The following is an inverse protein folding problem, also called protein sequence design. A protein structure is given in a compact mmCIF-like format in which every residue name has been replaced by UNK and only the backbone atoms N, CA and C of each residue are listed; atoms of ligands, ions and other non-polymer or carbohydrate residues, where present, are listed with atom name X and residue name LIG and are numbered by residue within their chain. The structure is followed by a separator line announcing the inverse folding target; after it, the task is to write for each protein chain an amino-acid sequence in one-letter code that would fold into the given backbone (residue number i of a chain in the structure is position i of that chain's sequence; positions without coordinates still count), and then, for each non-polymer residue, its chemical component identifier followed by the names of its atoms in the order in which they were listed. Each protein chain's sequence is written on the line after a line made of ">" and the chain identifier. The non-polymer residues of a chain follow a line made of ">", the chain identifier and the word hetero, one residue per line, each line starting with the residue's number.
data_IF_948042452321
#
_entry.id   IF_948042452321
#
_cell.length_a   1.000
_cell.length_b   1.000
_cell.length_c   1.000
_cell.angle_alpha   90.00
_cell.angle_beta   90.00
_cell.angle_gamma   90.00
#
_symmetry.space_group_name_H-M   'P 1'
#
loop_
_entity.id
_entity.type
_entity.pdbx_description
1 polymer ?
#
# COMPACT_ATOMS: atom_id res chain seq x y z
N UNK A 1 2.72 -2.77 -23.36
CA UNK A 1 1.35 -3.85 -22.88
C UNK A 1 0.14 -2.55 -22.91
N UNK A 2 -0.70 -2.48 -23.67
CA UNK A 2 -1.73 -1.22 -23.96
C UNK A 2 -2.26 -1.08 -22.13
N UNK A 3 -2.51 0.20 -21.70
CA UNK A 3 -3.77 0.05 -20.42
C UNK A 3 -5.07 -0.39 -21.24
N UNK A 4 -5.76 -0.81 -20.10
CA UNK A 4 -7.04 -1.07 -19.68
C UNK A 4 -8.05 -0.13 -20.39
N UNK A 5 -9.38 -0.36 -21.03
CA UNK A 5 -10.61 0.93 -21.27
C UNK A 5 -10.99 1.08 -19.93
N UNK A 6 -11.34 1.97 -19.26
CA UNK A 6 -11.96 2.15 -18.07
C UNK A 6 -13.63 1.68 -18.40
N UNK A 7 -14.31 1.88 -19.55
CA UNK A 7 -15.80 0.98 -20.25
C UNK A 7 -15.61 0.49 -21.81
N UNK A 8 -16.48 -0.08 -22.02
CA UNK A 8 -16.01 -0.54 -23.32
C UNK A 8 -17.60 -2.01 -23.36
N UNK A 9 -18.86 -1.13 -23.97
CA UNK A 9 -19.75 -1.52 -23.90
C UNK A 9 -20.02 -3.14 -24.70
N UNK A 10 -18.75 -3.25 -25.80
CA UNK A 10 -18.67 -4.51 -26.57
C UNK A 10 -17.49 -5.72 -25.47
N UNK A 11 -17.61 -5.18 -24.73
CA UNK A 11 -16.60 -6.50 -23.54
C UNK A 11 -17.15 -7.54 -22.82
N UNK A 12 -16.75 -8.49 -22.71
CA UNK A 12 -17.17 -9.35 -21.47
C UNK A 12 -17.14 -9.27 -20.41
N UNK A 13 -17.92 -9.81 -19.62
CA UNK A 13 -18.39 -9.70 -18.77
C UNK A 13 -17.03 -10.32 -17.58
N UNK A 14 -17.43 -10.43 -16.24
CA UNK A 14 -16.57 -11.05 -15.31
C UNK A 14 -16.38 -12.16 -15.34
N UNK A 15 -17.02 -13.14 -15.70
CA UNK A 15 -16.69 -14.57 -16.02
C UNK A 15 -16.02 -15.14 -16.48
N UNK A 16 -16.02 -13.87 -17.90
CA UNK A 16 -14.76 -14.21 -18.90
C UNK A 16 -13.74 -13.30 -19.42
N UNK A 17 -13.37 -12.69 -17.95
CA UNK A 17 -12.46 -11.53 -17.95
C UNK A 17 -10.93 -12.46 -17.40
N UNK A 18 -9.88 -12.30 -18.33
CA UNK A 18 -8.58 -12.94 -18.01
C UNK A 18 -8.43 -11.81 -17.24
N UNK A 19 -7.01 -12.35 -16.34
CA UNK A 19 -6.43 -11.46 -15.31
C UNK A 19 -5.65 -10.02 -15.91
N UNK A 20 -4.99 -10.02 -17.32
CA UNK A 20 -4.45 -9.56 -18.09
C UNK A 20 -4.66 -9.59 -19.59
N UNK A 21 -4.99 -8.19 -19.56
CA UNK A 21 -5.55 -8.33 -21.42
C UNK A 21 -7.49 -9.28 -21.74
N UNK A 22 -7.20 -9.01 -22.95
CA UNK A 22 -8.70 -9.74 -23.52
C UNK A 22 -9.53 -8.17 -23.52
N UNK A 23 -10.71 -8.30 -23.94
CA UNK A 23 -11.31 -7.60 -23.99
C UNK A 23 -12.73 -7.51 -22.75
N UNK A 24 -12.29 -6.85 -21.75
CA UNK A 24 -13.15 -6.81 -20.54
C UNK A 24 -13.74 -5.22 -20.75
N UNK A 25 -15.39 -5.62 -20.35
CA UNK A 25 -16.42 -4.63 -20.18
C UNK A 25 -16.34 -3.39 -19.01
N UNK A 26 -15.19 -3.93 -18.35
CA UNK A 26 -15.31 -2.73 -17.37
C UNK A 26 -16.18 -2.64 -16.18
N UNK A 27 -17.09 -3.56 -15.99
CA UNK A 27 -18.14 -3.82 -14.84
C UNK A 27 -17.41 -4.58 -14.03
N UNK A 28 -17.90 -3.74 -12.47
CA UNK A 28 -17.32 -4.63 -11.44
C UNK A 28 -18.14 -4.93 -10.94
N UNK A 29 -18.23 -6.40 -11.01
CA UNK A 29 -19.90 -7.69 -10.13
C UNK A 29 -19.27 -8.33 -9.33
N UNK A 30 -19.38 -8.53 -8.03
CA UNK A 30 -18.95 -9.15 -6.93
C UNK A 30 -19.70 -10.36 -7.18
N UNK A 31 -20.92 -10.36 -7.60
CA UNK A 31 -21.58 -11.85 -7.87
C UNK A 31 -21.23 -12.70 -9.22
N UNK A 32 -20.62 -12.53 -9.99
CA UNK A 32 -20.34 -13.09 -11.14
C UNK A 32 -18.75 -13.05 -11.07
N UNK A 33 -17.78 -13.96 -10.91
CA UNK A 33 -16.39 -13.38 -11.08
C UNK A 33 -15.65 -14.71 -11.59
N UNK A 34 -14.95 -14.63 -12.56
CA UNK A 34 -14.03 -16.01 -12.34
C UNK A 34 -13.12 -16.83 -11.71
N UNK A 35 -12.52 -15.92 -10.71
CA UNK A 35 -11.64 -16.16 -10.08
C UNK A 35 -12.17 -15.48 -8.65
N UNK A 36 -12.96 -16.30 -7.85
CA UNK A 36 -13.84 -16.72 -6.98
C UNK A 36 -12.48 -16.60 -5.38
N UNK A 37 -11.43 -16.56 -5.49
CA UNK A 37 -10.40 -16.57 -4.63
C UNK A 37 -10.21 -15.01 -4.35
N UNK A 38 -10.15 -14.20 -5.71
CA UNK A 38 -10.37 -12.73 -5.23
C UNK A 38 -11.44 -12.13 -4.53
N UNK A 39 -12.94 -12.79 -4.72
CA UNK A 39 -13.88 -12.13 -3.58
C UNK A 39 -13.33 -12.22 -2.21
N UNK A 40 -12.90 -13.81 -1.96
CA UNK A 40 -12.69 -13.66 -0.82
C UNK A 40 -11.13 -13.14 -0.04
N UNK A 41 -10.25 -13.34 -1.05
CA UNK A 41 -8.98 -11.72 -0.54
C UNK A 41 -9.47 -10.97 -0.09
N UNK A 42 -10.57 -10.17 -1.09
CA UNK A 42 -11.03 -8.82 -1.18
C UNK A 42 -11.66 -8.66 0.21
N UNK A 43 -12.20 -9.33 0.81
CA UNK A 43 -13.42 -9.72 1.54
C UNK A 43 -12.59 -10.01 3.40
N UNK A 44 -11.26 -10.63 3.37
CA UNK A 44 -10.21 -10.48 4.20
C UNK A 44 -9.49 -9.38 4.59
N UNK A 45 -9.24 -8.72 3.52
CA UNK A 45 -8.85 -7.27 3.45
C UNK A 45 -9.36 -6.51 3.96
N UNK A 46 -10.94 -6.04 3.75
CA UNK A 46 -11.53 -5.92 4.53
C UNK A 46 -11.54 -6.06 5.74
N UNK A 47 -12.10 -7.35 6.13
CA UNK A 47 -11.97 -7.41 8.03
C UNK A 47 -11.31 -7.17 8.47
N UNK A 48 -9.66 -7.32 7.88
CA UNK A 48 -8.30 -6.76 8.69
C UNK A 48 -8.09 -5.87 8.49
N UNK A 49 -9.06 -4.38 7.84
CA UNK A 49 -8.74 -2.64 8.54
C UNK A 49 -8.62 -2.59 9.42
N UNK A 50 -7.62 -1.44 10.09
CA UNK A 50 -7.49 -0.90 11.12
C UNK A 50 -7.35 0.43 10.89
N UNK A 51 -7.20 1.54 11.53
CA UNK A 51 -6.72 2.68 11.92
C UNK A 51 -5.88 2.37 13.17
N UNK A 52 -4.80 3.96 12.56
CA UNK A 52 -3.81 4.28 13.25
C UNK A 52 -4.03 4.72 15.04
N UNK A 53 -5.04 5.63 14.48
CA UNK A 53 -6.32 5.70 16.01
C UNK A 53 -6.56 4.96 16.88
N UNK A 54 -6.90 3.49 16.52
CA UNK A 54 -6.86 2.27 16.53
C UNK A 54 -5.89 1.77 18.18
N UNK A 55 -4.41 2.11 17.85
CA UNK A 55 -3.07 1.60 18.46
C UNK A 55 -3.02 2.91 19.18
N UNK A 56 -2.37 2.14 20.62
CA UNK A 56 -2.16 2.96 22.05
C UNK A 56 -0.63 3.21 21.92
N UNK A 57 -0.57 4.40 21.32
CA UNK A 57 1.37 5.06 21.02
C UNK A 57 1.53 5.72 22.66
N UNK A 58 0.47 6.03 23.41
CA UNK A 58 0.91 7.09 24.85
C UNK A 58 1.61 6.60 25.31
N UNK A 59 2.74 5.36 25.50
CA UNK A 59 4.16 5.22 26.03
C UNK A 59 5.23 5.30 25.37
N UNK A 60 5.46 5.60 24.07
CA UNK A 60 6.56 4.89 23.10
C UNK A 60 7.38 6.08 23.15
N UNK A 61 7.07 7.44 23.08
CA UNK A 61 8.32 8.92 24.01
C UNK A 61 8.89 8.19 24.84
N UNK A 62 8.20 7.52 25.92
CA UNK A 62 9.44 7.05 27.14
C UNK A 62 9.87 5.99 26.87
N UNK A 63 9.49 5.60 25.74
CA UNK A 63 10.34 3.99 26.04
C UNK A 63 11.59 4.32 25.07
N UNK A 64 11.02 4.97 23.85
CA UNK A 64 12.23 5.51 22.71
C UNK A 64 13.94 6.18 23.80
N UNK A 65 12.77 6.98 24.71
CA UNK A 65 14.18 7.82 25.31
C UNK A 65 15.09 6.91 25.98
N UNK A 66 14.95 6.03 26.68
CA UNK A 66 15.48 4.76 27.31
C UNK A 66 16.36 4.19 26.12
N UNK A 67 16.09 3.82 24.91
CA UNK A 67 17.28 3.58 23.98
C UNK A 67 18.34 3.71 24.11
N UNK A 68 19.45 2.75 23.56
CA UNK A 68 20.81 3.36 23.21
C UNK A 68 20.92 4.15 21.92
N UNK A 69 22.24 4.44 21.68
CA UNK A 69 22.11 5.77 20.39
C UNK A 69 21.66 4.30 19.58
N UNK A 70 22.60 3.74 19.70
CA UNK A 70 22.79 2.42 18.51
C UNK A 70 21.27 2.02 18.13
N UNK A 71 20.16 1.91 19.00
CA UNK A 71 18.98 1.13 19.10
C UNK A 71 18.37 2.41 18.29
N UNK A 72 17.87 3.46 18.92
CA UNK A 72 17.38 5.03 18.22
C UNK A 72 17.74 4.93 16.58
N UNK A 73 19.39 4.92 16.43
CA UNK A 73 20.12 4.75 15.40
C UNK A 73 19.30 3.89 14.30
N UNK A 74 19.07 2.55 14.77
CA UNK A 74 18.11 1.73 13.86
C UNK A 74 16.93 1.57 13.35
N UNK A 75 15.90 2.08 14.99
CA UNK A 75 14.76 2.60 14.91
C UNK A 75 14.37 3.49 13.97
N UNK A 76 15.14 4.88 14.04
CA UNK A 76 15.36 6.11 12.73
C UNK A 76 14.90 5.38 11.65
N UNK A 77 15.70 4.18 11.13
CA UNK A 77 16.49 3.97 9.71
C UNK A 77 15.43 3.11 9.07
N UNK A 78 14.62 2.31 10.10
CA UNK A 78 13.62 1.51 9.64
C UNK A 78 12.73 2.01 9.58
N UNK A 79 12.07 3.39 10.30
CA UNK A 79 10.99 3.81 10.19
C UNK A 79 10.67 5.01 8.61
N UNK A 80 11.64 5.05 8.58
CA UNK A 80 12.43 6.04 7.00
C UNK A 80 12.22 5.66 5.92
N UNK A 81 12.71 4.21 6.27
CA UNK A 81 13.05 2.74 5.06
C UNK A 81 10.98 2.55 4.98
N UNK A 82 10.78 2.40 6.01
CA UNK A 82 9.02 1.76 6.12
C UNK A 82 8.35 2.73 5.08
N UNK A 83 8.57 3.93 5.53
CA UNK A 83 7.61 5.20 4.98
C UNK A 83 8.00 5.75 3.50
N UNK A 84 9.08 5.52 3.47
CA UNK A 84 9.48 5.56 1.97
C UNK A 84 9.09 4.09 0.63
N UNK A 85 9.15 3.04 1.32
CA UNK A 85 9.09 2.21 0.86
C UNK A 85 7.18 1.92 0.43
N UNK A 86 6.80 2.06 1.52
CA UNK A 86 5.25 1.82 1.54
C UNK A 86 4.56 2.92 0.46
N UNK A 87 4.93 3.97 0.71
CA UNK A 87 5.09 5.32 -0.92
C UNK A 87 5.04 5.08 -2.20
N UNK A 88 6.57 4.17 -2.43
CA UNK A 88 6.62 3.67 -3.72
C UNK A 88 5.71 2.75 -3.66
N UNK A 89 4.97 1.38 -3.28
CA UNK A 89 4.27 0.29 -3.34
C UNK A 89 2.88 1.28 -3.68
N UNK A 90 2.52 1.84 -3.00
CA UNK A 90 0.90 3.07 -2.93
C UNK A 90 1.43 3.47 -5.02
N UNK A 91 2.17 3.76 -5.00
CA UNK A 91 2.40 4.78 -6.44
C UNK A 91 2.22 2.83 -7.60
N UNK A 92 2.95 2.85 -7.31
CA UNK A 92 3.46 1.56 -7.85
C UNK A 92 2.21 0.57 -8.51
N UNK A 93 1.82 0.29 -7.21
CA UNK A 93 0.26 -0.48 -7.42
C UNK A 93 -0.84 0.64 -8.34
N UNK A 94 -1.02 1.35 -7.81
CA UNK A 94 -2.08 2.31 -8.60
C UNK A 94 -1.57 2.75 -10.03
N UNK A 95 -0.14 3.11 -10.32
CA UNK A 95 0.31 3.71 -11.53
C UNK A 95 0.43 2.70 -12.75
N UNK A 96 1.17 1.52 -12.34
CA UNK A 96 1.50 0.50 -13.03
C UNK A 96 1.07 -0.84 -13.04
N UNK A 97 0.85 -1.20 -11.91
CA UNK A 97 0.07 -2.32 -12.05
C UNK A 97 -1.74 -2.62 -12.20
N UNK A 98 -1.99 -1.54 -11.45
CA UNK A 98 -3.31 -1.51 -11.27
C UNK A 98 -4.04 -1.45 -13.26
N UNK A 99 -3.01 -0.53 -13.77
CA UNK A 99 -3.49 0.14 -15.07
C UNK A 99 -3.69 -0.88 -16.23
N UNK A 100 -2.84 -2.69 -16.24
CA UNK A 100 -2.96 -3.41 -16.60
C UNK A 100 -3.83 -4.94 -16.10
N UNK A 101 -4.10 -4.76 -15.01
CA UNK A 101 -5.02 -6.04 -14.85
C UNK A 101 -6.29 -5.87 -14.87
N UNK A 102 -7.08 -6.41 -15.86
CA UNK A 102 -8.23 -6.28 -16.37
C UNK A 102 -9.64 -6.83 -16.02
N UNK A 103 -9.22 -8.19 -15.27
CA UNK A 103 -10.17 -8.43 -14.20
C UNK A 103 -10.70 -7.40 -13.09
N UNK A 104 -11.75 -7.11 -13.43
CA UNK A 104 -12.09 -5.94 -12.23
C UNK A 104 -12.29 -6.33 -10.91
N UNK A 105 -12.65 -7.74 -10.00
CA UNK A 105 -12.33 -7.78 -8.92
C UNK A 105 -10.94 -8.31 -8.55
N UNK A 106 -10.41 -8.46 -9.27
CA UNK A 106 -8.56 -8.61 -9.01
C UNK A 106 -8.06 -7.36 -8.85
N UNK A 107 -8.46 -6.48 -9.73
CA UNK A 107 -8.43 -4.93 -9.73
C UNK A 107 -8.87 -4.46 -8.08
N UNK A 108 -9.79 -4.41 -7.51
CA UNK A 108 -10.65 -4.50 -6.81
C UNK A 108 -9.67 -4.86 -5.56
N UNK A 109 -9.41 -6.29 -5.31
CA UNK A 109 -8.30 -5.98 -4.43
C UNK A 109 -7.01 -5.05 -4.58
N UNK A 110 -6.24 -5.02 -5.69
CA UNK A 110 -5.09 -4.04 -5.85
C UNK A 110 -5.21 -2.63 -5.54
N UNK A 111 -6.73 -2.25 -5.49
CA UNK A 111 -6.56 -0.61 -5.27
C UNK A 111 -7.26 -1.11 -3.61
N UNK A 112 -7.54 -1.98 -2.90
CA UNK A 112 -7.63 -1.60 -1.93
C UNK A 112 -6.19 -2.01 -1.33
N UNK A 113 -5.37 -2.78 -1.69
CA UNK A 113 -4.20 -2.72 -1.50
C UNK A 113 -3.25 -1.29 -1.41
N UNK A 114 -3.20 -0.59 -2.66
CA UNK A 114 -2.82 0.58 -2.75
C UNK A 114 -3.06 1.66 -1.26
N UNK A 115 -4.47 1.41 -0.94
CA UNK A 115 -5.13 2.13 0.31
C UNK A 115 -4.85 1.85 1.52
N UNK A 116 -4.12 0.46 1.72
CA UNK A 116 -3.63 0.10 2.91
C UNK A 116 -2.19 0.61 2.83
N UNK A 117 -1.73 0.53 1.95
CA UNK A 117 -0.02 1.35 2.03
C UNK A 117 -0.40 2.44 2.19
N UNK A 118 -0.92 3.52 1.55
CA UNK A 118 -1.28 5.06 2.30
C UNK A 118 -1.87 4.83 3.60
N UNK A 119 -2.23 3.95 4.17
CA UNK A 119 -2.84 3.78 5.62
C UNK A 119 -1.44 3.67 6.43
N UNK A 120 -0.46 2.55 5.79
CA UNK A 120 0.48 2.66 6.85
C UNK A 120 1.14 3.80 6.82
N UNK A 121 1.55 4.11 5.88
CA UNK A 121 2.30 5.68 5.82
C UNK A 121 2.00 6.61 6.88
N UNK A 122 0.71 7.08 6.47
CA UNK A 122 -0.32 7.87 7.93
C UNK A 122 -0.19 6.86 9.42
N UNK A 123 0.41 6.10 8.86
CA UNK A 123 1.08 5.22 10.63
C UNK A 123 2.12 5.37 11.67
N UNK A 124 2.74 5.32 10.33
CA UNK A 124 4.55 5.40 10.67
C UNK A 124 4.42 7.27 11.04
N UNK A 125 3.78 7.99 10.39
CA UNK A 125 3.40 9.06 10.71
C UNK A 125 3.03 9.74 12.28
N UNK A 126 2.27 9.50 12.19
CA UNK A 126 1.40 8.89 13.98
C UNK A 126 2.15 8.78 14.57
N UNK A 127 2.82 7.63 14.71
CA UNK A 127 3.39 6.97 15.66
C UNK A 127 5.34 7.72 15.84
N UNK A 128 5.50 8.07 14.53
CA UNK A 128 6.85 9.18 14.59
C UNK A 128 6.61 10.03 15.73
N UNK A 129 5.60 11.08 15.42
CA UNK A 129 5.08 12.30 16.21
C UNK A 129 4.73 12.08 17.72
N UNK A 130 4.43 10.76 18.18
CA UNK A 130 4.08 10.56 19.43
C UNK A 130 5.52 10.07 19.77
N UNK A 131 6.46 9.55 18.79
CA UNK A 131 7.58 8.85 19.61
C UNK A 131 8.71 9.59 19.82
N UNK A 132 9.42 10.70 18.42
CA UNK A 132 10.42 11.27 18.32
C UNK A 132 10.23 12.86 18.52
N UNK A 133 11.13 13.66 19.01
CA UNK A 133 11.06 14.75 19.26
C UNK A 133 10.47 15.77 17.52
N UNK A 134 11.93 15.01 16.96
CA UNK A 134 11.99 15.66 15.32
C UNK A 134 11.73 14.68 14.49
N UNK A 135 10.04 14.20 14.03
CA UNK A 135 9.89 13.23 13.06
C UNK A 135 9.94 13.70 11.71
N UNK A 136 10.42 14.62 11.42
CA UNK A 136 10.67 15.57 9.95
C UNK A 136 12.26 14.96 9.83
N UNK A 137 12.91 15.27 10.70
CA UNK A 137 14.47 14.48 11.14
C UNK A 137 14.41 12.53 9.98
N UNK A 138 13.47 12.50 10.94
CA UNK A 138 13.24 10.89 10.25
C UNK A 138 13.01 10.67 9.04
N UNK A 139 12.11 11.23 8.79
CA UNK A 139 11.33 10.92 7.34
C UNK A 139 12.33 11.36 6.77
N UNK A 140 13.46 12.37 6.89
CA UNK A 140 14.22 12.71 5.94
C UNK A 140 15.73 11.84 5.74
N UNK A 141 15.83 11.25 6.60
CA UNK A 141 16.68 9.94 6.11
C UNK A 141 16.91 9.08 5.06
N UNK A 142 15.67 8.54 4.44
CA UNK A 142 15.63 8.09 3.45
C UNK A 142 16.43 8.37 2.27
N UNK A 143 16.71 9.95 2.28
CA UNK A 143 17.79 10.48 1.31
C UNK A 143 19.46 10.24 1.66
N UNK A 144 19.61 10.02 2.64
CA UNK A 144 20.63 9.22 2.97
C UNK A 144 20.98 7.85 2.90
N UNK A 145 20.21 6.65 2.04
CA UNK A 145 19.90 5.55 2.21
C UNK A 145 20.60 5.76 1.07
N UNK A 146 21.59 4.76 0.80
CA UNK A 146 22.15 4.08 -0.50
C UNK A 146 21.47 3.14 -1.41
N UNK A 147 20.88 2.36 -0.23
CA UNK A 147 19.89 1.26 -1.23
C UNK A 147 18.88 1.75 -1.42
N UNK A 148 18.38 2.40 -1.23
CA UNK A 148 17.21 3.45 -1.71
C UNK A 148 17.29 4.11 -2.93
N UNK A 149 18.66 4.92 -2.78
CA UNK A 149 19.27 5.57 -4.22
C UNK A 149 19.61 4.86 -4.97
N UNK A 150 20.17 3.86 -4.83
CA UNK A 150 20.11 2.69 -6.02
C UNK A 150 18.76 2.25 -7.11
N UNK A 151 17.81 2.59 -6.49
CA UNK A 151 16.56 2.61 -7.22
C UNK A 151 15.49 3.90 -7.99
N UNK A 152 16.29 4.76 -7.94
CA UNK A 152 16.58 6.15 -8.52
C UNK A 152 17.56 5.88 -9.59
N UNK A 153 18.12 4.77 -10.29
CA UNK A 153 19.08 5.11 -11.31
C UNK A 153 18.53 4.06 -11.90
#
# INVERSE_FOLDING_TARGET
>A
MEKKKLYNIGGVDSLEETLIGGNPSGLLNFNRTRYKWATSLYKTMRDCFWTPESVNTSAESKMYAKLSEKDKFAYDRVFARLSFLDSLVADSLADNLNGYITNKIVNACIIDQSAQEVLHSKSYAVLLADTVEDSDRVFDLYKEDLTLNAFNT
#
